data_IF_480944001815
#
_entry.id   IF_480944001815
#
_cell.length_a   1.000
_cell.length_b   1.000
_cell.length_c   1.000
_cell.angle_alpha   90.00
_cell.angle_beta   90.00
_cell.angle_gamma   90.00
#
_symmetry.space_group_name_H-M   'P 1'
#
loop_
_entity.id
_entity.type
_entity.pdbx_description
1 polymer ?
#
# COMPACT_ATOMS: atom_id res chain seq x y z
N UNK A 1 -19.00 33.64 -15.87
CA UNK A 1 -19.93 32.37 -15.91
C UNK A 1 -19.32 31.08 -16.67
N UNK A 2 -18.40 30.39 -16.41
CA UNK A 2 -17.50 29.02 -16.28
C UNK A 2 -18.12 28.17 -17.39
N UNK A 3 -16.25 27.96 -18.23
CA UNK A 3 -16.16 27.11 -19.59
C UNK A 3 -15.83 26.07 -18.76
N UNK A 4 -16.83 25.19 -18.64
CA UNK A 4 -16.46 23.05 -18.51
C UNK A 4 -15.40 22.51 -19.32
N UNK A 5 -14.69 21.64 -18.98
CA UNK A 5 -13.06 21.20 -19.00
C UNK A 5 -13.57 19.61 -20.03
N UNK A 6 -12.24 19.46 -20.63
CA UNK A 6 -12.45 18.22 -21.47
C UNK A 6 -11.67 16.84 -20.89
N UNK A 7 -12.70 16.53 -19.81
CA UNK A 7 -12.45 15.43 -19.29
C UNK A 7 -12.81 14.03 -20.20
N UNK A 8 -13.14 13.84 -20.52
CA UNK A 8 -14.17 13.08 -21.80
C UNK A 8 -13.27 12.17 -22.67
N UNK A 9 -12.21 12.21 -22.90
CA UNK A 9 -11.42 11.64 -24.13
C UNK A 9 -10.23 10.54 -23.63
N UNK A 10 -10.01 10.37 -21.96
CA UNK A 10 -9.45 9.16 -22.13
C UNK A 10 -9.81 7.97 -21.60
N UNK A 11 -11.14 7.65 -21.73
CA UNK A 11 -11.79 6.42 -20.95
C UNK A 11 -12.40 5.18 -22.21
N UNK A 12 -11.78 5.43 -23.54
CA UNK A 12 -12.23 4.62 -24.54
C UNK A 12 -10.95 4.09 -25.11
N UNK A 13 -10.02 3.77 -24.26
CA UNK A 13 -8.61 3.24 -24.70
C UNK A 13 -8.54 1.64 -24.04
N UNK A 14 -8.77 1.42 -22.78
CA UNK A 14 -9.21 0.23 -21.72
C UNK A 14 -9.68 -1.32 -21.94
N UNK A 15 -10.03 -1.51 -23.18
CA UNK A 15 -11.18 -2.89 -23.31
C UNK A 15 -10.83 -3.45 -24.35
N UNK A 16 -9.47 -4.15 -24.49
CA UNK A 16 -9.40 -4.95 -25.78
C UNK A 16 -8.62 -6.43 -25.03
N UNK A 17 -9.20 -7.51 -25.41
CA UNK A 17 -8.87 -8.77 -25.18
C UNK A 17 -7.56 -9.84 -25.33
N UNK A 18 -7.00 -10.22 -23.77
CA UNK A 18 -6.00 -11.50 -24.24
C UNK A 18 -5.77 -12.34 -25.97
N UNK A 19 -4.89 -12.73 -26.65
CA UNK A 19 -4.63 -13.96 -27.41
C UNK A 19 -3.15 -14.04 -26.86
N UNK A 20 -2.64 -15.63 -27.10
CA UNK A 20 -1.76 -16.09 -26.64
C UNK A 20 -0.95 -16.65 -27.71
N UNK A 21 0.41 -15.96 -27.94
CA UNK A 21 1.39 -17.15 -28.77
C UNK A 21 3.09 -17.35 -27.83
N UNK A 22 2.65 -18.59 -27.58
CA UNK A 22 3.96 -19.52 -27.13
C UNK A 22 5.42 -18.68 -28.34
N UNK A 23 6.08 -18.67 -28.15
CA UNK A 23 7.72 -19.65 -29.13
C UNK A 23 8.82 -18.94 -28.57
N UNK A 24 9.46 -19.81 -27.47
CA UNK A 24 10.98 -20.37 -26.99
C UNK A 24 12.23 -19.44 -28.03
N UNK A 25 13.02 -19.47 -27.28
CA UNK A 25 14.58 -18.77 -27.18
C UNK A 25 14.93 -19.57 -25.57
N UNK A 26 16.18 -20.31 -26.32
CA UNK A 26 17.35 -20.67 -25.83
C UNK A 26 18.27 -20.30 -24.92
N UNK A 27 18.45 -20.78 -23.49
CA UNK A 27 19.42 -20.89 -23.02
C UNK A 27 21.24 -20.08 -23.58
N UNK A 28 21.52 -19.38 -23.33
CA UNK A 28 22.88 -18.51 -23.38
C UNK A 28 23.79 -17.95 -21.88
N UNK A 29 24.68 -18.86 -21.47
CA UNK A 29 25.67 -18.36 -20.55
C UNK A 29 25.77 -16.99 -19.74
N UNK A 30 25.72 -17.12 -18.44
CA UNK A 30 26.51 -15.97 -17.43
C UNK A 30 28.06 -15.71 -18.04
N UNK A 31 28.43 -14.21 -18.37
CA UNK A 31 29.36 -13.95 -17.42
C UNK A 31 29.41 -12.90 -16.14
N UNK A 32 29.77 -13.45 -15.08
CA UNK A 32 30.43 -12.76 -14.05
C UNK A 32 31.78 -11.49 -14.16
N UNK A 33 31.07 -10.01 -13.99
CA UNK A 33 32.00 -9.34 -14.32
C UNK A 33 31.85 -8.69 -12.76
N UNK A 34 32.89 -8.38 -11.84
CA UNK A 34 33.28 -7.69 -10.84
C UNK A 34 32.95 -5.94 -10.99
N UNK A 35 31.94 -5.76 -10.12
CA UNK A 35 32.11 -4.15 -9.90
C UNK A 35 32.01 -4.08 -8.16
N UNK A 36 33.56 -3.91 -7.68
CA UNK A 36 33.55 -3.31 -6.13
C UNK A 36 33.02 -1.87 -5.56
N UNK A 37 32.09 -1.06 -6.35
CA UNK A 37 31.84 0.01 -5.57
C UNK A 37 30.65 0.19 -5.45
N UNK A 38 29.61 -0.68 -5.40
CA UNK A 38 28.15 -0.45 -4.61
C UNK A 38 27.96 -0.45 -3.19
N UNK A 39 28.86 -0.99 -2.58
CA UNK A 39 28.75 -1.87 -1.01
C UNK A 39 29.38 -0.88 -0.21
N UNK A 40 29.43 0.44 -0.52
CA UNK A 40 30.11 1.62 0.56
C UNK A 40 29.24 2.48 1.18
N UNK A 41 28.16 2.76 0.24
CA UNK A 41 27.01 4.00 0.76
C UNK A 41 25.64 3.40 1.73
N UNK A 42 25.64 2.27 2.09
CA UNK A 42 24.72 1.86 3.11
C UNK A 42 24.97 1.73 4.40
N UNK A 43 26.33 2.11 5.53
CA UNK A 43 26.85 1.55 6.39
C UNK A 43 26.59 2.76 7.34
N UNK A 44 26.36 3.74 6.97
CA UNK A 44 26.16 4.69 7.95
C UNK A 44 25.63 5.92 8.39
N UNK A 45 24.60 4.92 8.17
CA UNK A 45 23.12 5.71 8.77
C UNK A 45 21.78 5.49 9.77
N UNK A 46 22.64 4.03 10.67
CA UNK A 46 21.85 3.55 11.56
C UNK A 46 22.43 3.28 12.73
N UNK A 47 22.44 4.44 13.60
CA UNK A 47 22.50 4.08 14.99
C UNK A 47 21.58 5.03 16.14
N UNK A 48 20.29 5.02 15.89
CA UNK A 48 19.09 5.39 17.15
C UNK A 48 17.86 4.72 17.32
N UNK A 49 17.90 3.25 16.71
CA UNK A 49 16.28 2.42 16.98
C UNK A 49 16.90 1.12 17.76
N UNK A 50 17.40 1.56 18.98
CA UNK A 50 17.89 -0.11 19.56
C UNK A 50 17.81 0.30 21.41
N UNK A 51 17.22 1.48 21.66
CA UNK A 51 17.08 1.44 23.18
C UNK A 51 15.75 2.00 23.65
N UNK A 52 14.83 1.29 23.08
CA UNK A 52 13.27 1.38 24.12
C UNK A 52 12.37 -0.06 24.14
N UNK A 53 13.46 -0.78 24.78
CA UNK A 53 11.93 -1.96 25.22
C UNK A 53 12.97 -2.57 26.52
N UNK A 54 12.87 -1.59 27.46
CA UNK A 54 12.56 -2.68 28.82
C UNK A 54 12.30 -1.63 29.74
N UNK A 55 10.90 -1.51 30.27
CA UNK A 55 10.66 -1.62 32.10
C UNK A 55 8.77 -1.49 31.91
N UNK A 56 8.56 -2.28 32.74
CA UNK A 56 7.11 -2.74 33.54
C UNK A 56 6.10 -1.95 33.98
N UNK A 57 4.61 -2.38 34.07
CA UNK A 57 3.45 -1.54 34.30
C UNK A 57 3.68 -1.52 35.48
N UNK A 58 2.78 -0.89 36.70
CA UNK A 58 1.36 -0.33 36.81
C UNK A 58 1.68 0.60 38.69
N UNK A 59 0.70 1.12 39.15
CA UNK A 59 -0.71 1.38 38.69
C UNK A 59 -0.84 2.73 38.65
N UNK A 60 -1.95 3.18 38.52
CA UNK A 60 -3.42 4.50 38.08
C UNK A 60 -3.50 5.24 39.77
N UNK A 61 -3.07 6.41 40.32
CA UNK A 61 -4.01 7.27 41.21
C UNK A 61 -3.77 8.21 40.70
N UNK A 62 -5.25 8.80 40.68
CA UNK A 62 -6.13 9.98 40.22
C UNK A 62 -5.56 11.36 41.58
N UNK A 63 -5.02 11.89 41.75
CA UNK A 63 -5.36 13.19 42.53
C UNK A 63 -4.48 14.55 41.25
N UNK A 64 -5.92 15.40 41.34
CA UNK A 64 -5.86 16.72 40.64
C UNK A 64 -4.34 17.56 41.02
N UNK A 65 -3.64 17.74 40.48
CA UNK A 65 -2.89 18.94 40.60
C UNK A 65 -1.60 19.20 39.44
N UNK A 66 -1.97 19.66 38.13
CA UNK A 66 -0.59 19.73 37.96
C UNK A 66 -0.92 21.51 36.96
N UNK A 67 -0.80 22.60 37.25
CA UNK A 67 -0.35 23.63 36.66
C UNK A 67 0.64 23.64 35.36
N UNK A 68 -0.37 23.89 34.21
CA UNK A 68 0.66 24.48 33.20
C UNK A 68 2.44 24.98 33.64
N UNK A 69 3.38 24.04 33.48
CA UNK A 69 4.80 24.97 33.33
C UNK A 69 4.72 25.46 31.82
N UNK A 70 4.75 26.57 31.66
CA UNK A 70 4.92 27.71 31.31
C UNK A 70 6.01 28.37 31.41
N UNK A 71 7.17 27.94 31.76
CA UNK A 71 8.18 29.08 31.86
C UNK A 71 8.49 29.77 30.61
N UNK A 72 7.76 30.84 30.68
CA UNK A 72 7.88 31.94 28.98
C UNK A 72 9.72 32.80 29.61
N UNK A 73 10.77 32.74 29.14
CA UNK A 73 11.41 33.09 28.96
C UNK A 73 11.44 34.22 27.91
N UNK A 74 10.66 35.56 28.22
CA UNK A 74 10.01 36.84 27.62
C UNK A 74 11.39 36.81 26.76
N UNK A 75 10.59 37.28 25.31
CA UNK A 75 10.98 38.51 24.35
C UNK A 75 10.47 39.95 24.92
N UNK A 76 11.31 40.45 25.29
CA UNK A 76 10.49 41.92 25.23
C UNK A 76 10.25 42.65 24.30
N UNK A 77 9.18 42.47 23.99
CA UNK A 77 8.17 43.42 22.81
C UNK A 77 7.24 44.23 23.98
N UNK A 78 7.41 44.87 24.41
CA UNK A 78 6.07 46.14 24.53
C UNK A 78 5.27 46.35 23.45
N UNK A 79 4.18 45.99 23.12
CA UNK A 79 2.62 46.59 22.51
C UNK A 79 2.90 47.63 22.55
N UNK A 80 2.94 48.59 22.48
CA UNK A 80 2.34 50.27 22.59
C UNK A 80 0.97 50.34 21.47
N UNK A 81 0.04 50.01 22.20
CA UNK A 81 -1.65 50.63 21.45
C UNK A 81 -1.70 52.01 21.07
N UNK A 82 -2.43 52.49 19.87
CA UNK A 82 -2.57 53.94 19.80
C UNK A 82 -2.86 54.56 19.91
N UNK A 83 -1.69 55.49 20.71
CA UNK A 83 -1.95 56.79 20.84
C UNK A 83 -2.00 57.67 19.85
N UNK A 84 -3.22 57.91 19.27
CA UNK A 84 -3.42 59.56 18.19
C UNK A 84 -2.53 60.30 18.32
N UNK A 85 -2.24 60.89 17.58
CA UNK A 85 -0.55 61.11 16.64
C UNK A 85 -0.68 62.80 17.28
N UNK A 86 -0.01 62.71 18.29
CA UNK A 86 0.54 64.52 18.62
C UNK A 86 1.38 64.55 17.72
N UNK A 87 0.81 65.68 16.55
CA UNK A 87 1.53 66.27 15.58
C UNK A 87 2.76 65.54 15.76
N UNK A 88 3.52 65.10 14.48
CA UNK A 88 3.64 65.97 13.24
C UNK A 88 3.99 67.61 13.41
N UNK A 89 5.41 68.21 13.08
CA UNK A 89 5.53 69.44 13.20
C UNK A 89 4.37 69.26 12.12
N UNK A 90 3.45 70.51 11.83
CA UNK A 90 2.76 71.09 10.69
C UNK A 90 4.04 71.81 10.01
N UNK A 91 3.96 71.30 9.03
CA UNK A 91 4.71 71.92 7.92
C UNK A 91 4.07 73.91 8.04
N UNK A 92 5.26 74.28 9.08
CA UNK A 92 5.44 75.67 8.76
C UNK A 92 6.59 75.80 7.84
N UNK A 93 6.57 76.61 7.14
CA UNK A 93 7.88 76.61 6.36
C UNK A 93 9.05 77.01 6.78
N UNK A 94 9.26 76.86 7.82
CA UNK A 94 10.60 77.44 8.73
C UNK A 94 11.85 76.65 8.13
N UNK A 95 12.20 77.51 6.84
CA UNK A 95 13.27 78.26 5.99
C UNK A 95 14.03 78.90 7.21
N UNK A 96 14.37 78.30 8.90
CA UNK A 96 15.15 78.88 9.73
C UNK A 96 16.42 78.01 9.08
N UNK A 97 16.86 78.56 8.26
CA UNK A 97 18.24 79.13 7.80
C UNK A 97 18.85 78.95 9.04
N UNK A 98 20.03 77.99 9.22
CA UNK A 98 21.09 77.81 10.24
C UNK A 98 21.52 79.40 10.68
N UNK A 99 21.52 80.05 9.72
CA UNK A 99 21.86 81.44 9.89
C UNK A 99 21.42 82.29 10.76
N UNK A 100 20.28 81.43 11.34
CA UNK A 100 19.75 82.69 12.34
C UNK A 100 19.98 82.42 13.72
N UNK A 101 20.78 81.35 13.81
CA UNK A 101 21.78 80.64 15.59
C UNK A 101 22.28 82.60 15.63
N UNK A 102 22.88 83.15 14.61
CA UNK A 102 23.78 84.19 15.24
C UNK A 102 23.13 85.73 14.93
N UNK A 103 21.90 85.33 14.83
CA UNK A 103 21.22 86.60 14.62
C UNK A 103 21.13 87.50 16.09
N UNK A 104 20.48 86.43 17.07
CA UNK A 104 20.41 86.80 18.62
C UNK A 104 21.36 87.15 19.24
N UNK A 105 22.78 87.06 18.80
CA UNK A 105 23.82 86.70 19.80
C UNK A 105 24.18 88.53 20.08
N UNK A 106 24.72 88.79 21.23
CA UNK A 106 25.75 89.62 21.62
C UNK A 106 26.74 90.43 21.03
N UNK A 107 27.29 91.39 20.35
CA UNK A 107 28.43 91.64 19.97
C UNK A 107 29.43 90.60 20.23
N UNK A 108 30.48 89.80 19.27
CA UNK A 108 31.00 89.50 19.68
C UNK A 108 32.22 89.51 20.07
N UNK A 109 32.08 90.91 20.03
CA UNK A 109 33.80 92.14 20.53
C UNK A 109 33.33 93.31 20.90
N UNK A 110 33.63 93.49 22.00
CA UNK A 110 33.57 94.95 22.91
C UNK A 110 34.57 95.50 22.68
N UNK A 111 34.59 96.52 21.13
CA UNK A 111 35.18 97.24 20.84
C UNK A 111 36.17 98.47 21.68
N UNK A 112 35.21 98.98 22.82
CA UNK A 112 35.14 99.81 23.76
C UNK A 112 36.16 99.19 24.78
N UNK A 113 36.49 98.18 25.33
CA UNK A 113 37.64 97.37 25.98
C UNK A 113 38.76 97.30 25.35
N UNK A 114 38.69 96.88 24.02
CA UNK A 114 39.70 95.75 23.66
C UNK A 114 40.56 97.32 23.19
N UNK A 115 40.05 98.21 22.89
CA UNK A 115 40.46 100.07 22.69
C UNK A 115 41.47 100.56 24.21
N UNK A 116 40.69 100.22 25.13
CA UNK A 116 40.88 100.32 26.33
C UNK A 116 42.28 99.96 26.54
N UNK A 117 42.44 98.38 26.34
CA UNK A 117 43.67 97.92 26.64
C UNK A 117 44.78 98.00 26.32
N UNK A 118 44.20 98.24 24.98
CA UNK A 118 45.26 98.46 23.51
C UNK A 118 45.90 100.12 23.71
N UNK A 119 45.51 101.14 24.30
CA UNK A 119 45.44 102.15 24.90
C UNK A 119 46.60 102.71 25.81
N UNK A 120 45.92 101.77 27.25
CA UNK A 120 46.72 101.32 28.47
C UNK A 120 47.96 100.40 28.10
N UNK A 121 48.26 99.64 27.01
CA UNK A 121 49.26 99.31 26.29
C UNK A 121 50.80 99.87 26.43
N UNK A 122 50.22 101.63 25.85
CA UNK A 122 51.25 102.23 25.22
C UNK A 122 50.90 102.18 23.74
N UNK A 123 49.65 101.60 22.87
CA UNK A 123 49.84 101.73 21.54
C UNK A 123 48.53 103.01 21.06
N UNK A 124 49.41 103.61 19.89
CA UNK A 124 48.38 105.50 20.05
C UNK A 124 47.35 104.54 19.41
N UNK A 125 46.47 105.92 19.84
CA UNK A 125 45.01 105.81 19.57
C UNK A 125 44.38 105.22 18.05
N UNK A 126 45.48 105.99 17.11
CA UNK A 126 45.22 105.57 15.55
C UNK A 126 45.67 103.87 15.30
N UNK A 127 47.27 103.89 16.21
CA UNK A 127 47.25 102.13 16.11
C UNK A 127 46.05 101.41 16.50
N UNK A 128 45.99 101.43 17.51
CA UNK A 128 44.88 100.52 18.00
C UNK A 128 43.56 100.60 17.43
N UNK A 129 42.74 101.35 16.58
CA UNK A 129 41.73 101.38 15.97
C UNK A 129 42.13 100.75 14.34
N UNK A 130 43.38 100.19 13.89
CA UNK A 130 43.79 99.51 12.72
C UNK A 130 43.57 98.25 13.66
N UNK A 131 44.25 98.09 14.39
CA UNK A 131 44.49 97.02 15.12
C UNK A 131 42.84 96.11 15.35
N UNK A 132 42.21 97.09 15.74
CA UNK A 132 40.68 96.33 15.95
C UNK A 132 40.05 96.26 14.74
N UNK A 133 40.25 96.78 13.35
CA UNK A 133 39.50 97.13 12.39
C UNK A 133 40.17 95.80 11.88
N UNK A 134 41.31 95.11 11.80
CA UNK A 134 41.86 94.31 11.29
C UNK A 134 41.22 92.98 12.12
N UNK A 135 41.21 92.88 12.99
CA UNK A 135 40.92 91.91 14.37
C UNK A 135 39.21 91.70 13.82
N UNK A 136 38.09 92.21 13.33
CA UNK A 136 37.22 93.07 13.26
C UNK A 136 37.18 92.23 11.82
N UNK A 137 37.84 92.24 10.74
CA UNK A 137 37.92 91.96 10.10
C UNK A 137 38.20 90.56 9.58
N UNK A 138 38.91 89.76 10.51
CA UNK A 138 39.85 88.82 10.30
C UNK A 138 38.57 88.01 11.21
N UNK A 139 37.70 88.10 12.14
CA UNK A 139 36.65 87.66 12.81
C UNK A 139 35.78 87.29 12.22
N UNK A 140 35.12 88.37 10.95
CA UNK A 140 34.02 88.26 10.67
C UNK A 140 34.47 86.80 9.05
N UNK A 141 35.56 87.56 8.67
CA UNK A 141 36.16 86.15 7.60
C UNK A 141 35.90 84.87 7.81
N UNK A 142 36.71 84.82 9.38
CA UNK A 142 36.39 83.33 9.88
C UNK A 142 34.80 83.00 10.67
N UNK A 143 33.80 83.56 10.93
CA UNK A 143 32.71 83.61 11.69
C UNK A 143 32.00 83.50 10.05
N UNK A 144 32.27 83.92 8.77
CA UNK A 144 31.08 83.96 7.81
C UNK A 144 31.24 82.51 7.12
N UNK A 145 32.56 81.45 7.52
CA UNK A 145 32.45 80.18 7.34
C UNK A 145 32.11 78.90 8.40
N UNK A 146 31.74 80.11 9.49
CA UNK A 146 31.39 78.94 10.67
C UNK A 146 30.00 78.20 10.64
N UNK A 147 29.09 78.87 9.81
CA UNK A 147 27.86 78.37 9.65
C UNK A 147 27.54 77.17 8.69
N UNK A 148 28.23 77.68 7.31
CA UNK A 148 27.94 76.60 6.81
C UNK A 148 28.88 75.39 7.27
N UNK A 149 29.64 75.18 7.28
CA UNK A 149 30.10 74.40 7.92
C UNK A 149 29.54 73.35 9.13
N UNK A 150 29.08 73.89 10.20
CA UNK A 150 28.32 73.66 11.82
C UNK A 150 26.84 73.23 10.90
N UNK A 151 26.04 73.73 9.47
CA UNK A 151 25.07 73.43 8.78
C UNK A 151 25.52 72.06 8.40
N UNK A 152 26.47 71.76 7.37
CA UNK A 152 26.38 70.61 6.50
C UNK A 152 26.93 69.85 7.73
N UNK A 153 27.78 69.83 9.34
CA UNK A 153 27.71 68.70 9.73
C UNK A 153 26.48 68.24 10.50
N UNK A 154 25.56 69.21 11.00
CA UNK A 154 24.43 68.71 11.34
C UNK A 154 23.50 68.17 10.49
N UNK A 155 23.31 68.71 8.90
CA UNK A 155 23.03 68.03 7.89
C UNK A 155 22.65 66.70 7.85
N UNK A 156 24.69 65.84 7.99
CA UNK A 156 24.71 64.77 7.00
C UNK A 156 24.77 64.22 8.48
N UNK A 157 24.69 64.71 9.61
CA UNK A 157 24.08 63.79 11.12
C UNK A 157 22.60 63.65 11.21
N UNK A 158 21.91 64.40 10.82
CA UNK A 158 20.50 63.88 10.71
C UNK A 158 20.07 63.37 9.26
N UNK A 159 20.65 62.92 7.90
CA UNK A 159 20.97 62.06 7.19
C UNK A 159 21.25 60.89 7.61
N UNK A 160 22.29 60.80 8.22
CA UNK A 160 22.99 59.37 8.85
C UNK A 160 21.73 58.88 9.52
N UNK A 161 21.38 59.45 10.69
CA UNK A 161 20.09 58.73 11.94
C UNK A 161 19.27 58.35 10.51
N UNK A 162 18.60 58.61 9.80
CA UNK A 162 17.70 58.52 8.98
C UNK A 162 17.99 57.49 8.18
N UNK A 163 19.14 57.36 7.61
CA UNK A 163 19.95 56.42 7.01
C UNK A 163 19.44 55.13 7.40
N UNK A 164 20.19 55.36 9.34
CA UNK A 164 20.29 54.22 10.05
C UNK A 164 19.49 53.74 10.41
N UNK A 165 18.64 54.67 10.81
CA UNK A 165 16.22 54.21 11.01
C UNK A 165 16.17 53.00 10.23
N UNK A 166 16.26 53.54 8.73
CA UNK A 166 15.62 52.75 7.36
C UNK A 166 16.46 51.45 6.88
N UNK A 167 17.91 51.61 7.63
CA UNK A 167 18.95 50.25 7.66
C UNK A 167 18.03 49.05 8.73
N UNK A 168 17.67 49.47 9.76
CA UNK A 168 17.55 49.03 10.77
C UNK A 168 15.56 48.45 10.64
N UNK A 169 14.77 49.72 9.70
CA UNK A 169 13.84 49.22 9.42
C UNK A 169 13.74 47.68 8.43
N UNK A 170 14.80 48.11 7.51
CA UNK A 170 14.94 46.87 6.15
C UNK A 170 15.41 45.80 6.92
N UNK A 171 16.37 45.58 7.96
CA UNK A 171 17.06 44.22 8.32
C UNK A 171 15.82 43.49 9.32
N UNK A 172 15.07 44.21 9.83
CA UNK A 172 14.03 43.83 10.53
C UNK A 172 13.08 43.15 9.59
N UNK A 173 12.38 43.79 8.62
CA UNK A 173 11.20 43.38 7.53
C UNK A 173 12.36 42.07 6.61
N UNK A 174 13.60 42.10 6.19
CA UNK A 174 14.10 40.75 5.61
C UNK A 174 14.03 39.56 6.92
N UNK A 175 14.56 40.07 8.18
CA UNK A 175 14.56 39.11 9.26
C UNK A 175 13.04 38.66 9.71
N UNK A 176 11.99 39.50 9.47
CA UNK A 176 10.68 38.96 9.82
C UNK A 176 10.01 37.88 8.34
N UNK A 177 10.78 38.47 7.09
CA UNK A 177 10.16 37.48 5.83
C UNK A 177 10.64 36.49 5.66
N UNK A 178 11.82 36.24 6.13
CA UNK A 178 12.95 35.02 6.84
C UNK A 178 12.22 34.12 7.07
N UNK A 179 11.73 34.57 8.91
CA UNK A 179 11.11 33.71 9.89
C UNK A 179 9.71 33.30 9.18
N UNK A 180 8.38 34.02 8.68
CA UNK A 180 7.15 33.83 7.98
C UNK A 180 7.85 32.86 6.72
N UNK A 181 8.61 33.22 6.14
CA UNK A 181 9.36 31.66 4.65
C UNK A 181 9.61 30.13 5.98
N UNK A 182 10.60 31.08 7.16
CA UNK A 182 10.54 29.47 7.43
C UNK A 182 9.56 28.83 8.27
N UNK A 183 8.04 29.14 8.98
CA UNK A 183 7.32 29.06 9.49
C UNK A 183 6.43 28.42 8.70
N UNK A 184 5.97 28.91 7.20
CA UNK A 184 5.20 28.04 6.37
C UNK A 184 5.98 27.12 6.32
N UNK A 185 7.32 26.94 5.61
CA UNK A 185 8.02 25.72 5.35
C UNK A 185 8.09 24.98 6.35
N UNK A 186 7.77 25.28 7.71
CA UNK A 186 7.44 23.86 8.96
C UNK A 186 6.39 23.85 8.66
N UNK A 187 5.47 24.53 8.57
CA UNK A 187 3.81 24.25 8.27
C UNK A 187 3.97 23.44 7.45
N UNK A 188 3.74 23.35 6.33
CA UNK A 188 4.02 22.34 5.19
C UNK A 188 4.66 20.98 5.62
N UNK A 189 6.51 20.96 6.13
CA UNK A 189 6.54 20.24 6.37
C UNK A 189 5.39 19.14 7.44
N UNK A 190 4.87 19.73 8.53
CA UNK A 190 3.88 19.32 9.31
C UNK A 190 3.17 18.35 8.89
N UNK A 191 2.56 19.04 7.48
CA UNK A 191 1.41 18.83 7.27
C UNK A 191 1.60 17.66 5.73
N UNK A 192 2.59 17.25 5.68
CA UNK A 192 2.96 16.13 4.65
C UNK A 192 3.45 15.10 5.20
N UNK A 193 4.04 15.44 6.42
CA UNK A 193 4.06 14.20 7.68
C UNK A 193 3.35 13.38 8.14
N UNK A 194 2.11 14.49 8.82
CA UNK A 194 0.56 13.87 9.14
C UNK A 194 -0.04 12.61 7.97
N UNK A 195 0.02 13.49 6.90
CA UNK A 195 -0.62 12.90 5.18
C UNK A 195 0.34 12.04 5.21
N UNK A 196 1.60 12.07 5.31
CA UNK A 196 2.32 10.32 4.87
C UNK A 196 2.06 9.37 5.84
N UNK A 197 1.80 9.86 7.26
CA UNK A 197 1.26 9.11 8.81
C UNK A 197 0.16 8.32 8.38
N UNK A 198 -1.11 9.51 7.74
CA UNK A 198 -2.27 8.68 7.51
C UNK A 198 -2.47 7.90 6.04
N UNK A 199 -1.91 8.12 5.26
CA UNK A 199 -1.31 6.96 3.96
C UNK A 199 -0.57 5.60 4.53
N UNK A 200 0.29 5.77 5.44
CA UNK A 200 1.28 4.86 5.83
C UNK A 200 -0.24 3.92 6.70
N UNK A 201 -0.72 4.58 7.52
CA UNK A 201 -1.88 3.90 8.42
C UNK A 201 -3.27 3.42 7.69
N UNK A 202 -3.64 3.76 6.44
CA UNK A 202 -4.90 3.40 5.64
C UNK A 202 -4.19 2.58 5.04
N UNK A 203 -2.92 2.32 4.35
CA UNK A 203 -2.23 1.41 3.84
C UNK A 203 -1.72 0.02 4.89
N UNK A 204 -1.39 0.45 5.93
CA UNK A 204 -1.47 -0.66 7.14
C UNK A 204 -2.83 -1.60 7.78
N UNK A 205 -3.53 -1.15 7.10
CA UNK A 205 -5.33 -0.97 7.82
C UNK A 205 -5.70 -2.30 6.03
N UNK A 206 -5.38 -1.42 5.25
CA UNK A 206 -5.65 -1.87 3.93
C UNK A 206 -4.95 -3.18 3.58
N UNK A 207 -4.37 -3.90 3.86
CA UNK A 207 -2.82 -4.56 4.24
C UNK A 207 -3.17 -5.70 5.30
N UNK A 208 -3.28 -5.11 6.16
CA UNK A 208 -4.26 -6.49 7.24
C UNK A 208 -5.35 -6.79 7.01
N UNK A 209 -6.12 -5.94 6.08
CA UNK A 209 -7.82 -6.45 5.58
C UNK A 209 -8.10 -7.42 4.50
N UNK A 210 -6.95 -7.00 3.68
CA UNK A 210 -7.00 -7.85 2.25
C UNK A 210 -5.86 -9.44 2.71
N UNK A 211 -5.00 -9.23 3.75
CA UNK A 211 -4.55 -10.21 4.82
C UNK A 211 -5.63 -10.98 4.58
N UNK A 212 -6.55 -10.52 5.61
CA UNK A 212 -7.57 -11.19 6.21
C UNK A 212 -8.88 -11.68 5.76
N UNK A 213 -9.02 -11.13 4.42
CA UNK A 213 -10.31 -11.64 3.77
C UNK A 213 -9.11 -12.64 2.69
N UNK A 214 -7.74 -12.51 1.82
CA UNK A 214 -7.19 -13.72 1.52
C UNK A 214 -7.31 -14.96 2.18
N UNK A 215 -7.38 -14.94 4.05
CA UNK A 215 -6.96 -16.02 4.41
C UNK A 215 -8.51 -16.64 4.71
N UNK A 216 -9.81 -15.54 4.55
CA UNK A 216 -11.16 -16.45 4.88
C UNK A 216 -11.22 -17.33 3.48
N UNK A 217 -11.44 -16.29 2.22
CA UNK A 217 -11.40 -17.07 1.17
C UNK A 217 -10.83 -18.13 0.89
N UNK A 218 -8.95 -18.43 1.39
CA UNK A 218 -8.80 -20.08 1.64
C UNK A 218 -9.41 -20.83 2.73
N UNK A 219 -9.75 -20.08 3.48
CA UNK A 219 -9.99 -20.77 4.58
C UNK A 219 -11.63 -21.62 3.88
N UNK A 220 -12.14 -20.94 3.63
CA UNK A 220 -13.92 -21.15 2.44
C UNK A 220 -13.36 -22.22 1.88
N UNK A 221 -11.88 -21.64 1.18
CA UNK A 221 -12.37 -22.49 -0.33
C UNK A 221 -11.73 -24.60 0.26
N UNK A 222 -11.01 -24.38 1.67
CA UNK A 222 -10.42 -25.73 1.81
C UNK A 222 -11.83 -26.71 2.71
N UNK A 223 -12.58 -25.68 3.19
CA UNK A 223 -14.16 -26.15 4.04
C UNK A 223 -14.74 -26.80 2.76
N UNK A 224 -15.18 -25.83 1.89
CA UNK A 224 -16.07 -26.10 0.22
C UNK A 224 -15.62 -27.67 -0.25
N UNK A 225 -13.83 -27.19 -0.46
CA UNK A 225 -13.25 -28.98 -0.98
C UNK A 225 -13.65 -29.73 -0.21
N UNK A 226 -13.32 -29.70 1.49
CA UNK A 226 -13.52 -30.83 2.39
C UNK A 226 -14.64 -31.44 2.38
N UNK A 227 -15.80 -30.46 1.92
CA UNK A 227 -17.26 -30.88 2.16
C UNK A 227 -17.43 -31.65 0.89
N UNK A 228 -17.02 -30.52 0.22
CA UNK A 228 -17.23 -31.86 -1.38
C UNK A 228 -16.70 -32.99 -1.73
N UNK A 229 -15.16 -33.71 -0.60
CA UNK A 229 -14.45 -34.47 -0.75
C UNK A 229 -15.51 -35.57 0.16
N UNK A 230 -16.37 -35.60 1.55
CA UNK A 230 -17.25 -35.92 2.23
C UNK A 230 -17.91 -36.36 1.77
N UNK A 231 -18.87 -35.18 0.66
CA UNK A 231 -20.45 -35.54 -0.08
C UNK A 231 -19.45 -36.50 -1.27
N UNK A 232 -18.60 -37.08 -2.31
CA UNK A 232 -18.07 -37.70 -2.67
C UNK A 232 -18.33 -39.24 -2.01
N UNK A 233 -17.54 -39.42 -0.41
CA UNK A 233 -17.53 -40.29 -0.65
C UNK A 233 -18.35 -40.84 -0.01
N UNK A 234 -19.25 -40.06 0.16
CA UNK A 234 -21.17 -40.72 0.87
C UNK A 234 -21.66 -40.71 -0.24
N UNK A 235 -21.67 -40.62 -1.62
CA UNK A 235 -22.00 -40.99 -2.22
C UNK A 235 -21.30 -42.18 -2.59
N UNK A 236 -19.87 -42.28 -2.93
CA UNK A 236 -19.48 -43.67 -3.28
C UNK A 236 -20.00 -44.86 -2.17
N UNK A 237 -19.98 -44.41 -0.50
CA UNK A 237 -21.00 -45.39 -0.27
C UNK A 237 -22.33 -45.85 -0.38
N UNK A 238 -23.08 -44.68 -0.74
CA UNK A 238 -24.47 -44.93 -1.04
C UNK A 238 -24.73 -46.11 -2.14
N UNK A 239 -23.67 -45.97 -3.50
CA UNK A 239 -23.52 -46.33 -4.55
C UNK A 239 -23.00 -48.10 -4.21
N UNK A 240 -21.84 -47.69 -3.31
CA UNK A 240 -21.52 -49.46 -3.04
C UNK A 240 -22.51 -50.10 -1.94
N UNK A 241 -23.35 -49.13 -1.06
CA UNK A 241 -24.79 -49.74 -0.49
C UNK A 241 -25.33 -50.64 -1.58
N UNK A 242 -25.78 -49.94 -2.72
CA UNK A 242 -26.59 -49.56 -3.40
C UNK A 242 -26.42 -51.26 -4.65
N UNK A 243 -25.06 -50.94 -5.16
CA UNK A 243 -24.40 -52.09 -5.72
C UNK A 243 -24.78 -53.78 -4.84
N UNK A 244 -24.39 -53.63 -3.74
CA UNK A 244 -24.54 -54.41 -2.66
C UNK A 244 -26.04 -55.10 -2.46
N UNK A 245 -27.14 -54.21 -2.22
CA UNK A 245 -28.09 -54.59 -1.96
C UNK A 245 -29.07 -55.30 -3.24
N UNK A 246 -28.77 -54.32 -4.46
CA UNK A 246 -29.72 -55.47 -6.13
C UNK A 246 -28.78 -56.30 -5.99
N UNK A 247 -27.54 -56.59 -6.04
CA UNK A 247 -26.45 -57.70 -6.10
C UNK A 247 -27.16 -58.77 -5.28
N UNK A 248 -27.25 -58.59 -4.01
CA UNK A 248 -27.87 -59.58 -3.11
C UNK A 248 -29.21 -60.44 -3.49
N UNK A 249 -30.30 -59.30 -3.69
CA UNK A 249 -31.58 -59.06 -3.83
C UNK A 249 -31.42 -59.98 -5.49
N UNK A 250 -30.51 -59.95 -6.46
CA UNK A 250 -30.57 -59.88 -7.35
C UNK A 250 -30.08 -61.49 -7.45
N UNK A 251 -29.42 -62.13 -6.97
CA UNK A 251 -28.81 -63.50 -6.85
C UNK A 251 -29.92 -63.87 -6.18
N UNK A 252 -30.25 -63.68 -4.79
CA UNK A 252 -31.37 -64.49 -4.02
C UNK A 252 -32.65 -64.41 -4.74
N UNK A 253 -33.50 -63.53 -5.60
CA UNK A 253 -33.88 -63.52 -6.50
C UNK A 253 -33.88 -65.08 -7.81
N UNK A 254 -32.65 -65.12 -8.14
CA UNK A 254 -32.13 -65.87 -9.25
C UNK A 254 -32.10 -67.37 -8.26
N UNK A 255 -31.25 -67.26 -7.15
CA UNK A 255 -31.47 -68.70 -6.10
C UNK A 255 -32.76 -69.14 -5.72
N UNK A 256 -33.75 -68.56 -5.78
CA UNK A 256 -35.51 -68.69 -5.42
C UNK A 256 -35.72 -69.50 -6.88
N UNK A 257 -35.70 -68.27 -8.09
CA UNK A 257 -36.24 -68.65 -9.68
C UNK A 257 -35.42 -70.60 -9.63
N UNK A 258 -34.31 -70.50 -9.45
CA UNK A 258 -33.90 -72.04 -9.91
C UNK A 258 -34.72 -72.92 -9.13
N UNK A 259 -34.59 -72.63 -7.34
CA UNK A 259 -35.70 -73.69 -6.76
C UNK A 259 -36.96 -73.86 -7.11
N UNK A 260 -37.57 -73.27 -7.38
CA UNK A 260 -38.81 -72.93 -7.96
C UNK A 260 -38.56 -73.74 -9.87
N UNK A 261 -37.41 -73.44 -10.01
CA UNK A 261 -37.55 -74.15 -11.51
C UNK A 261 -37.10 -75.89 -11.23
N UNK A 262 -36.09 -76.25 -10.55
CA UNK A 262 -35.49 -77.78 -9.69
C UNK A 262 -36.94 -78.51 -9.39
N UNK A 263 -37.73 -77.86 -8.42
CA UNK A 263 -39.03 -78.43 -7.69
C UNK A 263 -39.70 -78.94 -8.63
N UNK A 264 -40.34 -77.49 -9.87
CA UNK A 264 -41.34 -78.52 -10.84
C UNK A 264 -40.84 -79.45 -11.85
N UNK A 265 -39.64 -79.02 -12.53
CA UNK A 265 -38.87 -79.76 -13.27
C UNK A 265 -38.85 -81.57 -12.46
N UNK A 266 -38.28 -81.59 -10.96
CA UNK A 266 -37.67 -82.79 -10.67
C UNK A 266 -39.16 -83.60 -10.32
N UNK A 267 -39.83 -82.91 -9.83
CA UNK A 267 -41.32 -83.91 -9.62
C UNK A 267 -41.89 -84.30 -10.67
N UNK A 268 -41.24 -83.24 -12.44
CA UNK A 268 -41.90 -84.01 -13.45
C UNK A 268 -41.14 -85.01 -13.72
N UNK A 269 -39.42 -85.29 -13.65
CA UNK A 269 -38.58 -85.92 -13.70
C UNK A 269 -39.14 -87.19 -13.46
N UNK A 270 -39.51 -86.98 -11.67
CA UNK A 270 -39.22 -88.09 -10.56
C UNK A 270 -40.66 -89.09 -11.44
N UNK A 271 -42.03 -88.51 -11.88
CA UNK A 271 -43.42 -88.81 -12.07
C UNK A 271 -42.69 -89.79 -13.53
N UNK A 272 -41.98 -89.14 -14.06
CA UNK A 272 -42.02 -89.80 -15.70
C UNK A 272 -40.83 -91.26 -15.43
N UNK A 273 -40.25 -91.03 -14.42
CA UNK A 273 -39.22 -92.20 -13.97
C UNK A 273 -39.97 -93.47 -13.70
N UNK A 274 -41.07 -93.30 -12.18
CA UNK A 274 -41.85 -94.16 -12.39
C UNK A 274 -42.98 -94.56 -12.88
N UNK A 275 -42.63 -93.60 -14.09
CA UNK A 275 -44.38 -94.15 -15.19
C UNK A 275 -43.15 -95.14 -16.20
N UNK A 276 -42.66 -94.87 -16.10
CA UNK A 276 -41.30 -95.18 -17.48
C UNK A 276 -41.02 -96.92 -16.49
N UNK A 277 -40.72 -96.95 -15.26
CA UNK A 277 -40.07 -98.22 -14.71
C UNK A 277 -41.59 -99.35 -14.53
N UNK A 278 -42.94 -98.45 -14.27
CA UNK A 278 -44.21 -99.40 -14.29
C UNK A 278 -44.60 -99.89 -16.37
N UNK A 279 -44.48 -98.98 -16.65
CA UNK A 279 -44.74 -99.44 -17.95
C UNK A 279 -43.40 -100.31 -18.79
N UNK A 280 -42.13 -100.13 -18.10
CA UNK A 280 -41.12 -101.50 -18.39
C UNK A 280 -41.55 -102.66 -18.02
N UNK A 281 -42.02 -102.84 -16.44
CA UNK A 281 -42.38 -103.97 -15.59
C UNK A 281 -43.71 -104.63 -16.21
N UNK A 282 -44.89 -103.63 -16.78
CA UNK A 282 -45.95 -103.99 -18.12
C UNK A 282 -45.59 -104.73 -19.15
N UNK A 283 -44.50 -103.65 -19.67
CA UNK A 283 -44.18 -104.72 -20.92
C UNK A 283 -43.25 -106.22 -21.13
N UNK A 284 -42.52 -106.05 -19.50
CA UNK A 284 -42.01 -107.54 -19.45
C UNK A 284 -43.00 -108.20 -19.37
N UNK A 285 -44.01 -108.22 -18.46
CA UNK A 285 -45.22 -109.01 -17.94
C UNK A 285 -46.52 -109.80 -18.75
N UNK A 286 -46.33 -108.62 -19.69
CA UNK A 286 -47.10 -108.69 -21.45
C UNK A 286 -46.14 -109.72 -22.27
N UNK A 287 -45.12 -109.63 -22.48
CA UNK A 287 -44.42 -110.07 -23.10
C UNK A 287 -43.95 -111.90 -22.58
N UNK A 288 -44.24 -111.95 -21.34
CA UNK A 288 -44.01 -113.35 -20.26
C UNK A 288 -45.26 -113.69 -20.69
N UNK A 289 -46.47 -112.93 -21.01
CA UNK A 289 -47.61 -113.67 -21.17
C UNK A 289 -47.84 -114.12 -22.97
N UNK A 290 -47.52 -113.22 -23.59
CA UNK A 290 -47.14 -113.27 -24.87
C UNK A 290 -45.93 -114.71 -25.58
N UNK A 291 -44.81 -114.74 -24.20
CA UNK A 291 -44.46 -115.69 -24.68
C UNK A 291 -45.01 -116.96 -24.19
N UNK A 292 -45.18 -116.74 -23.25
CA UNK A 292 -46.65 -118.41 -23.29
C UNK A 292 -47.74 -118.41 -24.04
N UNK A 293 -48.36 -117.35 -25.19
CA UNK A 293 -49.10 -117.32 -26.23
C UNK A 293 -48.18 -117.81 -27.30
N UNK A 294 -46.99 -117.69 -27.43
CA UNK A 294 -46.31 -117.79 -29.49
C UNK A 294 -45.67 -119.60 -29.00
N UNK A 295 -45.71 -119.85 -27.62
CA UNK A 295 -45.23 -121.52 -27.62
C UNK A 295 -46.71 -122.15 -28.03
N UNK A 296 -47.86 -121.77 -28.57
CA UNK A 296 -49.03 -122.93 -29.02
C UNK A 296 -48.78 -122.53 -30.71
N UNK A 297 -47.84 -122.04 -31.52
CA UNK A 297 -48.07 -121.91 -33.27
C UNK A 297 -46.62 -122.30 -33.70
N UNK A 298 -46.27 -123.65 -34.02
CA UNK A 298 -45.19 -124.06 -34.68
C UNK A 298 -45.62 -124.71 -35.84
N UNK A 299 -45.58 -124.40 -37.10
CA UNK A 299 -45.34 -124.99 -38.14
C UNK A 299 -44.01 -125.57 -38.90
N UNK A 300 -43.59 -126.54 -39.14
CA UNK A 300 -42.71 -127.32 -39.09
C UNK A 300 -42.11 -127.24 -40.86
N UNK A 301 -40.70 -126.94 -41.23
CA UNK A 301 -40.18 -127.75 -41.99
C UNK A 301 -40.83 -128.31 -43.39
N UNK A 302 -39.79 -127.69 -44.56
CA UNK A 302 -39.21 -128.16 -45.66
C UNK A 302 -38.50 -128.45 -45.65
N UNK A 303 -37.31 -128.94 -45.83
CA UNK A 303 -35.53 -128.90 -46.59
C UNK A 303 -35.41 -129.62 -48.14
N UNK A 304 -35.28 -128.67 -48.90
CA UNK A 304 -34.92 -130.10 -50.10
C UNK A 304 -33.37 -129.64 -50.30
N UNK A 305 -32.48 -130.63 -50.34
CA UNK A 305 -31.29 -130.57 -50.50
C UNK A 305 -30.50 -130.84 -51.70
N UNK A 306 -29.76 -130.05 -52.27
CA UNK A 306 -28.94 -130.73 -53.47
C UNK A 306 -28.50 -129.45 -54.43
N UNK A 307 -27.26 -129.27 -54.22
CA UNK A 307 -25.92 -129.35 -55.08
C UNK A 307 -24.35 -129.16 -54.83
N UNK A 308 -23.81 -129.77 -54.43
CA UNK A 308 -22.29 -129.64 -54.31
C UNK A 308 -21.67 -129.67 -55.28
N UNK A 309 -20.80 -128.42 -55.97
CA UNK A 309 -19.53 -128.32 -55.78
C UNK A 309 -18.69 -127.72 -56.55
N UNK A 310 -17.81 -126.76 -56.32
CA UNK A 310 -16.74 -126.80 -56.79
C UNK A 310 -15.59 -125.42 -56.14
N UNK A 311 -14.83 -125.62 -55.26
CA UNK A 311 -13.34 -124.93 -55.67
C UNK A 311 -12.85 -123.96 -56.58
N UNK A 312 -12.23 -122.99 -56.33
CA UNK A 312 -11.44 -122.45 -55.19
C UNK A 312 -10.31 -121.10 -55.77
N UNK A 313 -10.18 -120.43 -54.93
CA UNK A 313 -9.16 -119.49 -55.04
C UNK A 313 -10.09 -117.50 -55.76
N UNK A 314 -9.35 -116.53 -55.49
CA UNK A 314 -8.94 -116.19 -54.92
C UNK A 314 -9.14 -114.60 -54.72
N UNK A 315 -8.42 -114.03 -53.50
CA UNK A 315 -7.70 -112.45 -53.59
C UNK A 315 -8.63 -111.36 -53.67
N UNK A 316 -8.36 -110.55 -52.66
CA UNK A 316 -8.21 -109.49 -52.60
C UNK A 316 -9.28 -108.05 -52.36
N UNK A 317 -8.34 -106.98 -51.50
CA UNK A 317 -8.74 -105.67 -50.91
C UNK A 317 -9.49 -105.51 -49.59
N UNK A 318 -8.43 -105.51 -48.66
CA UNK A 318 -7.83 -104.39 -47.95
C UNK A 318 -7.83 -103.39 -47.49
N UNK A 319 -7.83 -102.81 -46.34
CA UNK A 319 -7.96 -101.68 -45.52
C UNK A 319 -9.16 -101.62 -44.88
#
# INVERSE_FOLDING_TARGET
MIRQTPFLRLRAKLNQPISPYIAYATHTQLPIIRSKYILRCFYTFNPILQQQQSSQQTPINISQNTEPIIKADNPIYKENKPTEPTEAPATTPEDDTLCSIFEGMEPYMDTYSVYTKLTAAGFTPTQADKVISLLICQLNSKLSKLPSKYSQNYELENEQYLFESAQQELRVDITRSREQHIHELIELINVLERDFSTITDELNSDFIQMRNDAQVAINDQKSENTLNSKGMFLRIQETNHKITTELNSAMRSEIESLRWYLSRWGIITIMISIFASCTTFYISRSNSAKAEARSDFAPLMIYEPSEYEDEEDSDDYNA
#
